data_IF_828485732290
#
_entry.id   IF_828485732290
#
_cell.length_a   1.000
_cell.length_b   1.000
_cell.length_c   1.000
_cell.angle_alpha   90.00
_cell.angle_beta   90.00
_cell.angle_gamma   90.00
#
_symmetry.space_group_name_H-M   'P 1'
#
loop_
_entity.id
_entity.type
_entity.pdbx_description
1 polymer ?
#
# COMPACT_ATOMS: atom_id res chain seq x y z
N UNK A 1 -74.51 -12.52 -13.81
CA UNK A 1 -73.56 -11.50 -13.91
C UNK A 1 -73.97 -10.24 -12.87
N UNK A 2 -75.17 -9.84 -12.30
CA UNK A 2 -75.06 -8.57 -11.36
C UNK A 2 -74.04 -9.27 -10.12
N UNK A 3 -73.46 -10.28 -9.56
CA UNK A 3 -73.54 -10.42 -8.26
C UNK A 3 -71.64 -10.06 -8.43
N UNK A 4 -70.96 -10.68 -9.66
CA UNK A 4 -69.35 -10.75 -10.08
C UNK A 4 -69.44 -8.71 -10.13
N UNK A 5 -70.34 -8.15 -10.79
CA UNK A 5 -69.82 -6.56 -10.56
C UNK A 5 -69.88 -5.98 -9.44
N UNK A 6 -70.80 -6.50 -8.40
CA UNK A 6 -70.23 -5.71 -6.90
C UNK A 6 -69.76 -6.25 -5.93
N UNK A 7 -68.75 -7.54 -6.27
CA UNK A 7 -67.33 -7.49 -6.22
C UNK A 7 -66.23 -6.99 -6.32
N UNK A 8 -66.64 -6.59 -7.52
CA UNK A 8 -65.20 -5.49 -8.13
C UNK A 8 -65.62 -4.26 -7.82
N UNK A 9 -67.00 -3.70 -7.77
CA UNK A 9 -66.99 -2.32 -7.14
C UNK A 9 -66.89 -1.68 -5.40
N UNK A 10 -66.46 -3.14 -4.85
CA UNK A 10 -66.11 -3.15 -3.47
C UNK A 10 -64.39 -2.59 -3.28
N UNK A 11 -63.71 -3.84 -4.05
CA UNK A 11 -62.54 -4.16 -3.93
C UNK A 11 -61.91 -2.71 -4.72
N UNK A 12 -62.24 -1.65 -5.36
CA UNK A 12 -61.59 -0.32 -5.76
C UNK A 12 -61.34 0.62 -4.71
N UNK A 13 -62.35 0.69 -3.62
CA UNK A 13 -61.99 1.35 -2.58
C UNK A 13 -60.80 1.32 -1.69
N UNK A 14 -60.66 0.02 -1.37
CA UNK A 14 -59.58 -0.96 -0.68
C UNK A 14 -57.85 -0.76 -1.29
N UNK A 15 -57.84 0.27 -2.47
CA UNK A 15 -57.03 0.35 -3.13
C UNK A 15 -56.33 1.79 -3.60
N UNK A 16 -57.42 2.70 -2.74
CA UNK A 16 -57.10 4.18 -2.12
C UNK A 16 -57.03 4.52 -1.04
N UNK A 17 -56.17 3.60 -0.64
CA UNK A 17 -55.70 4.03 1.09
C UNK A 17 -54.03 4.23 0.89
N UNK A 18 -53.95 3.68 -0.36
CA UNK A 18 -52.78 4.45 -0.66
C UNK A 18 -51.83 5.84 -0.29
N UNK A 19 -51.23 5.82 0.84
CA UNK A 19 -49.78 7.06 1.60
C UNK A 19 -50.67 8.34 1.01
N UNK A 20 -51.30 8.90 2.56
CA UNK A 20 -51.14 10.14 2.77
C UNK A 20 -49.64 9.85 3.49
N UNK A 21 -48.76 10.29 2.70
CA UNK A 21 -47.31 11.00 3.31
C UNK A 21 -47.79 11.88 4.20
N UNK A 22 -48.22 12.24 5.48
CA UNK A 22 -48.26 13.59 6.08
C UNK A 22 -46.49 13.78 6.42
N UNK A 23 -45.69 14.07 5.47
CA UNK A 23 -44.61 14.76 5.90
C UNK A 23 -44.79 15.74 6.64
N UNK A 24 -44.89 15.54 8.19
CA UNK A 24 -44.51 17.02 8.89
C UNK A 24 -43.28 16.64 8.99
N UNK A 25 -43.20 18.42 8.93
CA UNK A 25 -41.70 19.02 9.41
C UNK A 25 -41.90 19.48 10.56
N UNK A 26 -40.75 19.39 11.56
CA UNK A 26 -41.20 19.75 12.77
C UNK A 26 -39.73 20.91 13.30
N UNK A 27 -40.34 22.04 13.94
CA UNK A 27 -39.24 22.97 14.42
C UNK A 27 -39.18 22.82 15.63
N UNK A 28 -39.62 21.45 16.56
CA UNK A 28 -38.96 21.30 17.64
C UNK A 28 -37.76 21.01 17.95
N UNK A 29 -37.04 21.67 18.96
CA UNK A 29 -35.64 21.99 19.02
C UNK A 29 -35.17 20.44 20.18
N UNK A 30 -35.75 19.68 20.41
CA UNK A 30 -35.50 18.76 20.58
C UNK A 30 -35.33 17.23 20.08
N UNK A 31 -35.54 17.38 18.82
CA UNK A 31 -35.22 17.02 17.65
C UNK A 31 -33.57 17.00 17.03
N UNK A 32 -33.02 15.69 16.85
CA UNK A 32 -31.76 15.64 16.48
C UNK A 32 -31.27 14.83 14.88
N UNK A 33 -30.48 15.09 14.01
CA UNK A 33 -30.09 13.95 13.48
C UNK A 33 -29.20 13.28 13.87
N UNK A 34 -28.93 12.02 13.24
CA UNK A 34 -27.62 11.10 13.85
C UNK A 34 -26.73 10.90 12.91
N UNK A 35 -25.66 11.17 13.20
CA UNK A 35 -24.56 10.89 12.22
C UNK A 35 -23.74 9.29 12.14
N UNK A 36 -23.34 8.88 11.24
CA UNK A 36 -22.48 7.60 11.71
C UNK A 36 -21.35 7.92 12.01
N UNK A 37 -20.64 9.02 11.90
CA UNK A 37 -19.65 9.36 12.22
C UNK A 37 -19.36 10.70 13.23
N UNK A 38 -19.15 11.13 14.59
CA UNK A 38 -18.77 12.21 14.62
C UNK A 38 -17.43 13.14 13.76
N UNK A 39 -16.51 12.19 13.62
CA UNK A 39 -15.06 12.77 13.33
C UNK A 39 -14.69 12.51 11.79
N UNK A 40 -14.61 12.93 10.80
CA UNK A 40 -14.01 12.38 9.16
C UNK A 40 -12.71 12.21 9.45
N UNK A 41 -12.02 11.54 9.87
CA UNK A 41 -10.82 11.03 9.77
C UNK A 41 -9.62 11.19 8.48
N UNK A 42 -9.44 11.81 8.16
CA UNK A 42 -8.39 11.14 6.78
C UNK A 42 -6.82 11.61 6.44
N UNK A 43 -6.49 10.10 6.32
CA UNK A 43 -4.87 10.13 7.02
C UNK A 43 -3.97 11.41 6.61
N UNK A 44 -2.88 11.44 6.51
CA UNK A 44 -1.51 12.40 6.16
C UNK A 44 -2.04 12.40 4.58
N UNK A 45 -2.04 13.25 3.79
CA UNK A 45 -1.59 13.70 2.40
C UNK A 45 -0.95 14.53 2.08
N UNK A 46 -0.06 14.62 1.01
CA UNK A 46 0.27 15.32 0.32
C UNK A 46 -0.02 16.74 -0.26
N UNK A 47 0.42 18.18 0.59
CA UNK A 47 -0.32 19.29 -0.01
C UNK A 47 -0.63 19.63 -1.49
N UNK A 48 -1.70 20.20 -1.90
CA UNK A 48 -2.35 20.58 -3.40
C UNK A 48 -2.34 19.71 -3.84
N UNK A 49 -2.38 18.13 -3.27
CA UNK A 49 -2.86 17.02 -3.98
C UNK A 49 -4.67 16.54 -3.57
N UNK A 50 -5.16 16.57 -4.02
CA UNK A 50 -6.94 15.96 -3.50
C UNK A 50 -6.30 14.81 -2.89
N UNK A 51 -7.44 14.52 -1.99
CA UNK A 51 -7.64 13.09 -1.11
C UNK A 51 -8.39 11.75 -1.86
N UNK A 52 -8.45 11.18 -1.29
CA UNK A 52 -10.11 10.08 -1.73
C UNK A 52 -10.80 10.86 -1.06
N UNK A 53 -11.94 10.38 -1.55
CA UNK A 53 -13.24 10.55 -1.17
C UNK A 53 -14.10 9.89 0.22
N UNK A 54 -14.09 10.75 1.01
CA UNK A 54 -14.36 10.02 2.26
C UNK A 54 -16.23 10.14 2.32
N UNK A 55 -16.91 8.96 2.74
CA UNK A 55 -18.04 9.03 3.30
C UNK A 55 -18.94 8.56 4.26
N UNK A 56 -20.34 9.37 4.29
CA UNK A 56 -20.78 9.02 5.79
C UNK A 56 -22.38 9.52 5.49
N UNK A 57 -23.29 9.14 6.65
CA UNK A 57 -24.79 9.15 6.44
C UNK A 57 -25.09 9.69 7.76
N UNK A 58 -25.90 10.90 7.61
CA UNK A 58 -27.36 11.65 8.22
C UNK A 58 -28.11 10.55 8.20
N UNK A 59 -28.48 10.53 9.34
CA UNK A 59 -29.93 10.02 9.60
C UNK A 59 -31.33 10.50 10.66
N UNK A 60 -32.06 10.76 10.03
CA UNK A 60 -33.04 11.51 10.72
C UNK A 60 -34.36 9.99 11.30
N UNK A 61 -34.18 9.89 12.62
CA UNK A 61 -34.51 8.96 13.14
C UNK A 61 -35.76 9.73 14.29
N UNK A 62 -36.03 10.58 14.28
CA UNK A 62 -36.66 11.32 15.52
C UNK A 62 -38.30 11.62 15.65
N UNK A 63 -39.29 10.78 14.58
CA UNK A 63 -40.49 10.63 14.86
C UNK A 63 -41.20 11.72 13.51
N UNK A 64 -40.70 12.49 12.85
CA UNK A 64 -40.54 13.86 12.56
C UNK A 64 -39.54 14.06 11.20
N UNK A 65 -40.52 14.85 10.24
CA UNK A 65 -39.56 15.27 9.23
C UNK A 65 -38.99 16.13 9.87
N UNK A 66 -37.37 16.54 9.77
CA UNK A 66 -36.40 17.62 10.00
C UNK A 66 -35.91 18.39 8.52
N UNK A 67 -35.92 19.75 8.62
CA UNK A 67 -35.27 20.78 7.39
C UNK A 67 -34.29 21.31 7.92
N UNK A 68 -33.09 20.97 6.92
CA UNK A 68 -31.77 21.74 7.48
C UNK A 68 -31.74 22.80 6.63
N UNK A 69 -32.27 23.69 7.56
CA UNK A 69 -31.55 25.55 6.92
C UNK A 69 -30.90 25.48 6.39
N UNK A 70 -29.98 24.88 6.71
CA UNK A 70 -28.16 25.34 6.07
C UNK A 70 -27.13 24.16 6.17
N UNK A 71 -26.69 24.09 5.21
CA UNK A 71 -25.36 23.10 5.65
C UNK A 71 -24.08 23.71 4.89
N UNK A 72 -23.01 23.89 5.77
CA UNK A 72 -21.89 24.92 5.18
C UNK A 72 -20.41 24.25 6.15
N UNK A 73 -19.67 24.56 5.68
CA UNK A 73 -17.89 24.13 6.43
C UNK A 73 -18.24 25.75 7.21
N UNK A 74 -17.38 25.66 8.31
CA UNK A 74 -17.40 26.62 9.13
C UNK A 74 -15.91 27.55 8.90
N UNK A 75 -15.09 26.86 8.09
CA UNK A 75 -13.86 27.80 7.67
C UNK A 75 -14.20 27.58 6.07
N UNK A 76 -15.07 27.72 5.33
CA UNK A 76 -14.90 27.39 4.11
C UNK A 76 -14.33 28.57 3.02
N UNK A 77 -13.33 27.68 2.08
CA UNK A 77 -12.19 27.97 1.21
C UNK A 77 -11.18 28.56 2.43
N UNK A 78 -10.84 28.27 3.65
CA UNK A 78 -9.74 28.41 4.01
C UNK A 78 -8.83 27.08 4.45
N UNK A 79 -9.54 25.88 4.63
CA UNK A 79 -8.91 24.87 5.00
C UNK A 79 -8.98 23.68 3.93
N UNK A 80 -9.34 24.27 2.68
CA UNK A 80 -9.13 22.82 1.85
C UNK A 80 -10.26 21.83 1.59
N UNK A 81 -10.89 22.00 2.45
CA UNK A 81 -12.21 21.02 2.64
C UNK A 81 -13.30 21.25 1.70
N UNK A 82 -13.83 20.20 0.77
CA UNK A 82 -15.18 20.13 -0.06
C UNK A 82 -16.32 19.30 0.60
N UNK A 83 -17.40 19.66 0.24
CA UNK A 83 -18.49 18.27 0.64
C UNK A 83 -19.29 18.59 -0.53
N UNK A 84 -19.92 17.26 -0.37
CA UNK A 84 -21.51 17.34 -1.46
C UNK A 84 -22.10 16.63 -0.72
N UNK A 85 -23.12 17.15 -0.64
CA UNK A 85 -24.65 17.01 0.61
C UNK A 85 -25.90 16.44 -0.33
N UNK A 86 -25.62 14.94 -0.04
CA UNK A 86 -27.42 15.00 -0.84
C UNK A 86 -26.97 14.89 -2.82
N UNK A 87 -26.15 14.78 -3.33
CA UNK A 87 -25.52 15.25 -4.62
C UNK A 87 -25.44 16.66 -4.62
N UNK A 88 -26.06 17.36 -3.61
CA UNK A 88 -25.23 18.97 -4.02
C UNK A 88 -24.15 19.32 -3.59
N UNK A 89 -23.45 19.97 -4.18
CA UNK A 89 -22.29 20.36 -3.88
C UNK A 89 -22.19 21.64 -3.06
N UNK A 90 -21.70 21.77 -1.96
CA UNK A 90 -20.97 22.68 -1.16
C UNK A 90 -20.48 23.89 -1.57
N UNK A 91 -21.56 25.28 -2.14
CA UNK A 91 -20.75 26.43 -2.75
C UNK A 91 -21.27 27.81 -2.05
N UNK A 92 -20.73 28.27 -1.37
CA UNK A 92 -20.26 27.63 -0.04
C UNK A 92 -21.28 27.22 1.04
N UNK A 93 -22.47 27.24 1.00
CA UNK A 93 -23.48 26.42 1.62
C UNK A 93 -24.76 25.76 0.60
N UNK A 94 -25.63 24.37 1.38
CA UNK A 94 -26.66 24.02 0.78
C UNK A 94 -27.62 24.63 1.97
N UNK A 95 -29.17 24.87 1.29
CA UNK A 95 -30.31 25.05 2.22
C UNK A 95 -30.82 24.24 1.45
N UNK A 96 -32.08 24.49 2.61
CA UNK A 96 -33.60 23.94 2.69
C UNK A 96 -33.81 22.93 2.19
N UNK A 97 -32.56 21.61 3.05
CA UNK A 97 -32.56 20.08 2.85
C UNK A 97 -33.21 19.22 3.09
N UNK A 98 -34.24 18.74 3.22
CA UNK A 98 -35.16 18.22 4.23
C UNK A 98 -34.53 16.21 3.97
N UNK A 99 -35.26 15.95 5.31
CA UNK A 99 -34.70 14.67 5.43
C UNK A 99 -35.94 14.35 6.49
N UNK A 100 -36.90 13.09 6.02
CA UNK A 100 -37.86 12.83 6.57
C UNK A 100 -37.46 11.64 7.81
N UNK A 101 -38.45 11.40 8.22
CA UNK A 101 -38.43 10.83 9.40
C UNK A 101 -37.95 9.04 9.03
N UNK A 102 -37.33 8.70 9.34
CA UNK A 102 -36.74 7.48 8.72
C UNK A 102 -35.82 7.13 7.65
N UNK A 103 -35.46 8.62 7.48
CA UNK A 103 -34.64 8.99 6.02
C UNK A 103 -32.97 9.02 6.66
N UNK A 104 -32.75 8.87 5.25
CA UNK A 104 -31.34 9.47 5.20
C UNK A 104 -30.54 10.13 4.58
N UNK A 105 -29.22 11.00 4.57
CA UNK A 105 -28.65 11.96 3.36
C UNK A 105 -26.87 11.32 3.61
N UNK A 106 -27.00 11.41 2.57
CA UNK A 106 -25.78 10.69 2.12
C UNK A 106 -24.44 11.85 1.85
N UNK A 107 -23.57 11.86 2.55
CA UNK A 107 -22.51 13.17 2.64
C UNK A 107 -21.04 12.30 1.71
N UNK A 108 -20.44 13.28 1.06
CA UNK A 108 -18.87 12.99 0.89
C UNK A 108 -17.99 14.27 1.11
N UNK A 109 -16.76 14.10 1.39
CA UNK A 109 -16.08 14.37 1.72
C UNK A 109 -14.77 14.61 1.04
N UNK A 110 -14.13 15.67 0.99
CA UNK A 110 -12.58 15.72 0.26
C UNK A 110 -11.62 16.84 0.52
N UNK A 111 -10.32 16.61 0.46
CA UNK A 111 -9.68 17.66 0.72
C UNK A 111 -8.82 17.95 0.12
N UNK A 112 -7.98 19.36 -0.18
CA UNK A 112 -6.98 19.63 -1.28
C UNK A 112 -6.33 20.67 -0.19
N UNK A 113 -5.43 20.19 0.66
CA UNK A 113 -4.68 21.19 1.74
C UNK A 113 -3.93 21.98 1.12
N UNK A 114 -3.31 22.82 1.78
CA UNK A 114 -2.76 24.27 1.20
C UNK A 114 -1.24 23.76 1.78
N UNK A 115 -0.66 24.14 1.10
CA UNK A 115 1.12 24.40 1.31
C UNK A 115 1.30 25.13 2.53
N UNK A 116 2.20 24.78 3.30
CA UNK A 116 2.69 24.68 4.76
C UNK A 116 3.77 25.31 4.91
N UNK A 117 4.90 25.80 5.79
CA UNK A 117 6.30 25.83 5.99
C UNK A 117 6.98 25.03 6.54
N UNK A 118 6.08 24.26 7.00
CA UNK A 118 6.49 23.07 8.38
C UNK A 118 7.62 22.18 7.18
N UNK A 119 8.47 21.24 7.54
CA UNK A 119 8.91 20.01 6.68
C UNK A 119 7.73 18.65 7.41
N UNK A 120 7.44 18.88 8.58
CA UNK A 120 6.30 17.48 9.18
C UNK A 120 5.28 18.30 8.76
N UNK A 121 4.17 16.57 8.51
CA UNK A 121 3.26 17.05 8.36
C UNK A 121 2.30 17.64 9.68
N UNK A 122 1.16 18.59 8.76
CA UNK A 122 0.50 19.69 9.57
C UNK A 122 -0.88 19.39 9.77
N UNK A 123 -1.13 19.35 10.79
CA UNK A 123 -2.94 18.73 11.24
C UNK A 123 -3.59 20.41 10.56
N UNK A 124 -4.82 19.78 9.65
CA UNK A 124 -5.64 20.73 9.01
C UNK A 124 -6.58 20.08 9.63
N UNK A 125 -8.19 21.44 10.19
CA UNK A 125 -9.19 20.86 10.19
C UNK A 125 -10.34 21.78 10.08
N UNK A 126 -11.53 21.57 10.00
CA UNK A 126 -12.58 22.14 9.77
C UNK A 126 -14.02 21.40 10.25
N UNK A 127 -14.91 22.25 10.66
CA UNK A 127 -16.26 21.60 10.52
C UNK A 127 -17.68 21.32 9.81
N UNK A 128 -18.19 20.82 9.70
CA UNK A 128 -19.23 20.65 8.40
C UNK A 128 -20.36 20.94 9.61
N UNK A 129 -21.20 21.89 9.13
CA UNK A 129 -22.15 22.38 10.62
C UNK A 129 -23.52 22.36 9.72
N UNK A 130 -24.59 21.64 10.41
CA UNK A 130 -25.39 20.81 9.71
C UNK A 130 -26.55 21.88 10.86
N UNK A 131 -27.61 23.16 10.16
CA UNK A 131 -28.37 23.92 11.14
C UNK A 131 -29.91 23.62 10.97
N UNK A 132 -30.46 22.82 11.67
CA UNK A 132 -31.98 22.82 11.47
C UNK A 132 -33.03 24.02 11.28
N UNK A 133 -33.66 24.20 10.94
CA UNK A 133 -35.03 24.81 10.54
C UNK A 133 -35.67 25.36 12.52
N UNK A 134 -35.27 24.64 12.81
CA UNK A 134 -35.49 24.66 14.57
C UNK A 134 -34.40 25.84 15.79
N UNK A 135 -32.96 25.62 14.71
CA UNK A 135 -32.49 26.71 15.45
C UNK A 135 -30.99 26.33 16.00
N UNK A 136 -31.19 24.60 15.74
CA UNK A 136 -30.55 23.92 16.33
C UNK A 136 -29.08 23.36 15.31
N UNK A 137 -28.03 23.54 16.22
CA UNK A 137 -26.74 23.38 15.20
C UNK A 137 -26.16 22.28 15.55
N UNK A 138 -25.42 21.26 15.09
CA UNK A 138 -24.69 20.02 14.93
C UNK A 138 -23.83 19.86 13.86
N UNK A 139 -22.74 19.15 14.67
CA UNK A 139 -21.30 19.08 13.76
C UNK A 139 -20.86 17.79 13.24
N UNK A 140 -20.16 17.81 12.27
CA UNK A 140 -18.95 16.78 12.11
C UNK A 140 -18.09 17.25 11.96
N UNK A 141 -16.84 17.14 12.88
CA UNK A 141 -15.31 17.50 13.22
C UNK A 141 -14.54 17.00 11.47
N UNK A 142 -13.81 17.54 10.85
CA UNK A 142 -13.29 17.47 9.72
C UNK A 142 -11.47 17.28 9.32
N UNK A 143 -10.99 16.48 9.61
CA UNK A 143 -9.22 15.95 10.12
C UNK A 143 -8.93 15.53 9.18
N UNK A 144 -7.43 16.19 8.70
CA UNK A 144 -6.41 15.54 7.76
C UNK A 144 -5.23 15.58 8.40
N UNK A 145 -3.60 15.52 7.68
CA UNK A 145 -2.22 15.94 8.11
C UNK A 145 -2.17 16.18 6.64
N UNK A 146 -1.61 17.45 6.11
CA UNK A 146 -0.92 18.01 5.46
C UNK A 146 0.36 17.64 5.50
N UNK A 147 1.16 17.49 5.02
CA UNK A 147 2.38 17.40 4.19
C UNK A 147 2.82 17.66 3.24
N UNK A 148 4.08 18.79 3.13
CA UNK A 148 4.70 19.67 1.58
C UNK A 148 5.64 18.49 1.13
N UNK A 149 5.36 18.13 0.11
CA UNK A 149 6.48 17.26 -0.87
C UNK A 149 7.01 18.30 -2.06
N UNK A 150 7.87 18.25 -2.10
CA UNK A 150 8.42 18.64 -3.89
C UNK A 150 7.65 17.50 -4.90
N UNK A 151 7.65 18.18 -6.55
CA UNK A 151 6.85 17.54 -6.95
C UNK A 151 7.48 17.69 -8.56
N UNK A 152 8.21 16.10 -8.93
CA UNK A 152 8.70 16.08 -10.18
C UNK A 152 7.61 15.57 -11.05
N UNK A 153 7.37 15.59 -12.10
CA UNK A 153 6.90 15.81 -13.42
C UNK A 153 7.62 14.09 -13.95
N UNK A 154 8.34 14.53 -15.13
CA UNK A 154 9.25 13.51 -15.18
C UNK A 154 10.64 13.75 -14.90
N UNK A 155 11.85 12.97 -15.05
CA UNK A 155 13.34 13.53 -14.63
C UNK A 155 13.95 12.87 -15.55
N UNK A 156 14.51 13.09 -16.76
CA UNK A 156 15.76 12.41 -17.19
C UNK A 156 16.97 13.05 -17.10
N UNK A 157 17.76 12.12 -16.67
CA UNK A 157 19.35 12.27 -15.75
C UNK A 157 19.90 11.81 -16.99
N UNK A 158 20.53 12.96 -17.52
CA UNK A 158 21.27 13.06 -18.90
C UNK A 158 22.98 13.24 -18.46
N UNK A 159 23.27 13.67 -16.92
CA UNK A 159 24.41 13.93 -16.61
C UNK A 159 24.92 13.12 -15.12
N UNK A 160 25.61 12.96 -14.36
CA UNK A 160 25.73 12.65 -12.81
C UNK A 160 24.93 13.81 -12.14
N UNK A 161 24.06 13.50 -11.29
CA UNK A 161 22.84 14.06 -10.47
C UNK A 161 23.04 13.22 -9.19
N UNK A 162 22.94 14.36 -8.58
CA UNK A 162 22.42 13.65 -7.19
C UNK A 162 20.70 14.32 -6.62
N UNK A 163 20.10 13.27 -6.30
CA UNK A 163 18.60 13.93 -5.34
C UNK A 163 18.67 13.58 -3.81
N UNK A 164 18.81 14.95 -3.11
CA UNK A 164 18.85 14.61 -1.96
C UNK A 164 17.95 15.89 -1.44
N UNK A 165 16.78 15.72 -0.30
CA UNK A 165 15.68 16.68 0.29
C UNK A 165 15.51 15.83 1.65
N UNK A 166 15.08 16.70 2.44
CA UNK A 166 14.41 16.89 3.62
C UNK A 166 12.94 16.60 3.64
N UNK A 167 12.42 17.04 2.23
CA UNK A 167 10.80 16.76 2.23
C UNK A 167 11.11 15.94 1.46
N UNK A 168 9.43 15.16 1.48
CA UNK A 168 9.27 13.81 0.60
C UNK A 168 9.30 14.65 -1.19
N UNK A 169 9.81 13.69 -1.78
CA UNK A 169 9.54 13.80 -3.13
C UNK A 169 8.49 13.33 -4.01
N UNK A 170 7.12 13.97 -4.51
CA UNK A 170 6.30 12.76 -5.14
C UNK A 170 6.47 12.97 -7.01
N UNK A 171 6.70 11.69 -7.71
CA UNK A 171 7.38 11.58 -8.87
C UNK A 171 5.77 11.01 -9.90
N UNK A 172 5.11 11.99 -10.40
CA UNK A 172 3.98 11.88 -11.06
C UNK A 172 4.51 11.27 -12.64
N UNK A 173 5.63 11.17 -13.37
CA UNK A 173 6.11 10.51 -14.44
C UNK A 173 7.40 9.31 -13.77
N UNK A 174 8.36 9.60 -14.64
CA UNK A 174 9.40 8.50 -14.66
C UNK A 174 10.02 8.86 -14.30
N UNK A 175 11.57 8.70 -13.69
CA UNK A 175 12.87 9.03 -13.41
C UNK A 175 13.58 8.15 -14.57
N UNK A 176 14.44 8.74 -15.61
CA UNK A 176 15.09 8.18 -16.68
C UNK A 176 16.40 8.51 -16.68
N UNK A 177 17.14 7.59 -16.54
CA UNK A 177 18.67 7.55 -16.42
C UNK A 177 19.24 7.08 -17.41
N UNK A 178 19.94 8.23 -18.07
CA UNK A 178 20.46 7.70 -19.55
C UNK A 178 21.80 6.47 -19.38
N UNK A 179 22.60 6.41 -20.38
CA UNK A 179 23.50 4.90 -20.24
C UNK A 179 24.60 6.17 -20.09
N UNK A 180 24.97 7.20 -20.39
CA UNK A 180 26.47 7.71 -19.60
C UNK A 180 26.48 8.63 -18.30
N UNK A 181 25.14 8.31 -17.66
CA UNK A 181 24.83 9.02 -16.46
C UNK A 181 24.46 8.29 -15.10
N UNK A 182 24.79 8.67 -13.97
CA UNK A 182 24.91 8.37 -13.11
C UNK A 182 24.09 8.85 -11.95
N UNK A 183 22.67 8.33 -11.31
CA UNK A 183 21.73 9.04 -10.50
C UNK A 183 22.01 8.24 -8.76
N UNK A 184 22.64 9.17 -8.23
CA UNK A 184 22.43 8.92 -6.67
C UNK A 184 21.18 9.58 -6.02
N UNK A 185 20.41 8.64 -5.36
CA UNK A 185 19.23 9.18 -4.59
C UNK A 185 19.90 8.87 -2.99
N UNK A 186 20.01 9.81 -1.98
CA UNK A 186 20.17 9.72 -0.72
C UNK A 186 19.51 10.76 0.35
N UNK A 187 19.63 10.09 1.68
CA UNK A 187 18.99 10.63 2.69
C UNK A 187 17.70 11.62 2.02
N UNK A 188 16.58 11.06 1.20
CA UNK A 188 15.10 11.09 0.99
C UNK A 188 14.10 10.41 0.87
N UNK A 189 13.18 10.51 0.47
CA UNK A 189 11.81 9.73 0.35
C UNK A 189 11.19 9.97 -0.62
N UNK A 190 11.24 8.70 -2.06
CA UNK A 190 10.45 9.28 -2.79
C UNK A 190 9.07 8.25 -2.95
N UNK A 191 8.34 9.09 -3.35
CA UNK A 191 6.74 8.67 -3.32
C UNK A 191 5.86 8.80 -4.76
N UNK A 192 6.11 7.61 -5.59
CA UNK A 192 5.47 7.37 -7.13
C UNK A 192 4.06 7.29 -7.27
N UNK A 193 3.50 8.17 -8.09
CA UNK A 193 2.25 8.10 -9.13
C UNK A 193 1.81 6.85 -9.53
N UNK A 194 0.99 6.60 -9.32
CA UNK A 194 0.58 5.47 -10.15
C UNK A 194 1.18 5.86 -12.05
N UNK A 195 1.91 4.53 -12.34
CA UNK A 195 2.10 4.48 -13.64
C UNK A 195 3.79 5.13 -13.56
N UNK A 196 4.41 6.07 -12.45
CA UNK A 196 5.53 6.20 -12.72
C UNK A 196 6.53 5.16 -12.26
N UNK A 197 7.51 5.35 -12.80
CA UNK A 197 9.05 4.73 -11.93
C UNK A 197 10.46 5.01 -12.42
N UNK A 198 11.26 4.35 -11.75
CA UNK A 198 12.39 4.41 -12.50
C UNK A 198 12.83 3.32 -13.61
N UNK A 199 13.75 4.06 -14.82
CA UNK A 199 14.66 3.35 -15.60
C UNK A 199 15.72 3.73 -15.87
N UNK A 200 16.69 2.58 -15.55
CA UNK A 200 18.05 3.20 -15.56
C UNK A 200 19.21 2.48 -16.59
N UNK A 201 19.76 2.97 -17.98
CA UNK A 201 20.54 2.69 -18.72
C UNK A 201 21.78 3.15 -18.24
N UNK A 202 21.95 3.86 -17.21
CA UNK A 202 23.57 4.15 -16.71
C UNK A 202 23.40 3.36 -15.63
N UNK A 203 23.71 4.46 -14.20
CA UNK A 203 23.97 3.74 -13.36
C UNK A 203 23.01 4.65 -11.91
N UNK A 204 22.24 2.95 -10.96
CA UNK A 204 21.65 4.47 -9.87
C UNK A 204 22.63 3.94 -8.74
N UNK A 205 22.47 4.44 -7.60
CA UNK A 205 22.57 4.68 -6.55
C UNK A 205 21.53 5.07 -5.51
N UNK A 206 21.10 4.29 -4.32
CA UNK A 206 20.30 4.04 -3.54
C UNK A 206 21.01 4.15 -2.14
N UNK A 207 20.63 5.53 -1.35
CA UNK A 207 21.37 5.40 0.05
C UNK A 207 20.19 5.90 1.13
N UNK A 208 20.09 5.32 1.97
CA UNK A 208 19.26 5.33 3.16
C UNK A 208 18.11 6.03 2.86
N UNK A 209 17.55 5.45 1.95
CA UNK A 209 16.12 5.97 0.93
C UNK A 209 15.36 5.46 1.06
N UNK A 210 13.78 5.96 0.65
CA UNK A 210 12.96 5.37 1.25
C UNK A 210 11.64 5.41 -0.19
N UNK A 211 11.69 4.38 -1.12
CA UNK A 211 11.43 4.31 -2.54
C UNK A 211 9.62 3.90 -2.48
N UNK A 212 8.58 4.39 -2.63
CA UNK A 212 7.28 3.88 -2.57
C UNK A 212 6.17 4.40 -3.37
N UNK A 213 4.78 3.91 -3.51
CA UNK A 213 3.89 4.45 -4.15
C UNK A 213 3.00 5.78 -3.24
N UNK A 214 2.56 6.44 -3.64
CA UNK A 214 1.83 7.82 -3.29
C UNK A 214 1.23 8.21 -2.21
N UNK A 215 0.33 6.44 -2.20
CA UNK A 215 -0.76 6.48 -1.37
C UNK A 215 -0.50 6.31 0.09
N UNK A 216 -0.80 7.88 0.66
CA UNK A 216 -0.61 7.53 2.28
C UNK A 216 -1.92 7.00 3.00
N UNK A 217 -2.89 7.25 2.43
CA UNK A 217 -4.09 7.10 3.13
C UNK A 217 -4.79 5.30 3.42
N UNK A 218 -5.25 5.28 4.65
CA UNK A 218 -5.27 4.13 5.21
C UNK A 218 -7.00 3.63 5.11
N UNK A 219 -7.96 4.72 3.77
CA UNK A 219 -9.44 4.76 4.25
C UNK A 219 -9.97 3.15 4.67
N UNK A 220 -10.00 2.11 4.84
CA UNK A 220 -10.12 0.87 5.42
C UNK A 220 -9.35 0.24 5.85
N UNK A 221 -9.32 -0.49 6.82
CA UNK A 221 -8.47 -1.36 7.81
C UNK A 221 -8.40 -2.51 7.38
N UNK A 222 -9.31 -3.15 6.59
CA UNK A 222 -8.97 -4.51 5.86
C UNK A 222 -8.54 -4.18 4.15
N UNK A 223 -7.65 -2.84 4.31
CA UNK A 223 -7.58 -2.91 2.71
C UNK A 223 -7.07 -1.17 2.70
N UNK A 224 -5.62 -1.08 3.54
CA UNK A 224 -5.11 -0.03 3.66
C UNK A 224 -4.53 0.30 2.26
N UNK A 225 -4.64 1.42 2.24
CA UNK A 225 -4.30 1.95 0.50
C UNK A 225 -2.75 2.34 0.80
N UNK A 226 -2.24 2.80 1.84
CA UNK A 226 -0.91 3.03 2.27
C UNK A 226 -0.19 1.74 2.10
N UNK A 227 -0.54 0.86 2.65
CA UNK A 227 -0.26 -1.02 2.46
C UNK A 227 -0.05 -1.65 1.05
N UNK A 228 -1.07 -1.80 0.72
CA UNK A 228 -1.19 -2.47 -0.67
C UNK A 228 -0.20 -2.15 -1.85
N UNK A 229 0.16 -3.20 -2.35
CA UNK A 229 1.22 -3.42 -3.63
C UNK A 229 0.55 -3.04 -4.98
N UNK A 230 1.71 -2.53 -5.83
CA UNK A 230 1.07 -2.52 -6.81
C UNK A 230 1.07 -1.00 -7.38
N UNK A 231 1.22 0.16 -6.50
CA UNK A 231 1.22 1.58 -6.32
C UNK A 231 2.04 2.05 -7.50
N UNK A 232 3.28 1.92 -8.13
CA UNK A 232 4.01 2.45 -8.80
C UNK A 232 5.06 0.78 -9.72
N UNK A 233 5.56 1.32 -10.71
CA UNK A 233 5.92 0.47 -11.55
C UNK A 233 7.39 -0.50 -11.01
N UNK A 234 8.25 0.26 -9.66
CA UNK A 234 9.69 0.25 -9.65
C UNK A 234 10.95 0.64 -9.99
N UNK A 235 11.65 -0.41 -10.20
CA UNK A 235 12.91 0.13 -10.91
C UNK A 235 12.95 -1.18 -11.82
N UNK A 236 13.58 -0.33 -13.11
CA UNK A 236 14.10 -1.52 -14.42
C UNK A 236 15.31 -1.04 -14.90
N UNK A 237 16.22 -1.90 -14.59
CA UNK A 237 17.74 -1.61 -14.53
C UNK A 237 17.89 -2.61 -16.58
N UNK A 238 18.38 -1.66 -17.48
CA UNK A 238 18.22 -2.29 -18.66
C UNK A 238 19.15 -2.91 -19.19
N UNK A 239 19.28 -4.01 -19.83
CA UNK A 239 20.26 -4.62 -21.00
C UNK A 239 21.37 -3.83 -20.99
N UNK A 240 22.61 -4.21 -20.26
CA UNK A 240 24.04 -3.40 -20.29
C UNK A 240 24.76 -2.11 -19.87
N UNK A 241 23.27 -2.00 -18.61
CA UNK A 241 23.53 -0.91 -17.73
C UNK A 241 24.40 -1.45 -17.12
N UNK A 242 25.09 0.08 -16.07
CA UNK A 242 26.33 -0.26 -15.58
C UNK A 242 25.82 -1.16 -13.94
N UNK A 243 24.42 -0.66 -13.87
CA UNK A 243 24.04 -1.26 -12.58
C UNK A 243 22.92 -0.50 -11.48
N UNK A 244 22.41 -1.40 -10.36
CA UNK A 244 21.55 -0.88 -9.36
C UNK A 244 22.38 -1.05 -8.39
N UNK A 245 22.41 -0.02 -7.27
CA UNK A 245 22.97 -0.63 -6.05
C UNK A 245 22.20 0.37 -4.83
N UNK A 246 21.50 -0.87 -3.67
CA UNK A 246 20.66 0.10 -2.35
C UNK A 246 21.29 -0.03 -1.41
N UNK A 247 22.05 0.40 -0.72
CA UNK A 247 22.31 0.62 0.54
C UNK A 247 21.43 1.18 1.76
N UNK A 248 21.33 0.28 2.50
CA UNK A 248 20.51 0.83 3.96
C UNK A 248 19.01 1.77 3.69
N UNK A 249 18.46 0.97 2.72
CA UNK A 249 17.48 1.45 1.33
C UNK A 249 16.17 0.83 1.73
N UNK A 250 14.95 1.00 1.33
CA UNK A 250 13.82 0.39 1.37
C UNK A 250 12.79 0.60 0.26
N UNK A 251 12.52 -0.52 -0.48
CA UNK A 251 11.71 -0.47 -1.92
C UNK A 251 10.47 -1.28 -1.49
N UNK A 252 9.47 -0.51 -1.81
CA UNK A 252 8.01 -1.37 -1.78
C UNK A 252 6.76 -0.60 -2.05
N UNK A 253 5.55 -1.52 -1.81
CA UNK A 253 4.55 -1.21 -2.66
C UNK A 253 4.67 -1.21 -4.45
N UNK A 254 5.60 -1.66 -4.81
CA UNK A 254 5.54 -1.33 -6.35
C UNK A 254 4.98 -2.79 -7.10
N UNK A 255 4.56 -2.77 -8.49
CA UNK A 255 4.52 -3.84 -9.50
C UNK A 255 5.57 -4.69 -9.49
N UNK A 256 6.76 -4.82 -9.77
CA UNK A 256 8.01 -4.88 -9.29
C UNK A 256 9.02 -4.38 -8.58
N UNK A 257 9.77 -4.82 -7.72
CA UNK A 257 10.50 -4.03 -6.58
C UNK A 257 11.77 -3.28 -7.83
N UNK A 258 12.69 -4.86 -8.12
CA UNK A 258 13.49 -4.47 -9.14
C UNK A 258 14.05 -5.62 -10.32
N UNK A 259 13.54 -5.08 -11.53
CA UNK A 259 13.76 -5.92 -12.51
C UNK A 259 14.95 -5.66 -13.25
N UNK A 260 16.33 -6.81 -12.94
CA UNK A 260 17.34 -6.35 -13.87
C UNK A 260 17.98 -7.27 -14.83
N UNK A 261 18.19 -6.73 -16.30
CA UNK A 261 18.52 -7.95 -16.84
C UNK A 261 20.18 -7.47 -17.45
N UNK A 262 20.72 -8.76 -17.54
CA UNK A 262 22.04 -8.49 -18.09
C UNK A 262 22.94 -7.34 -17.65
N UNK A 263 22.74 -7.16 -16.37
CA UNK A 263 23.87 -6.25 -15.36
C UNK A 263 24.41 -6.46 -13.97
N UNK A 264 24.30 -5.58 -13.10
CA UNK A 264 24.65 -5.77 -11.75
C UNK A 264 23.40 -5.00 -11.23
N UNK A 265 23.38 -6.04 -9.69
CA UNK A 265 22.26 -5.39 -8.70
C UNK A 265 23.39 -5.65 -7.51
N UNK A 266 23.65 -4.96 -6.41
CA UNK A 266 23.76 -4.95 -5.23
C UNK A 266 22.93 -4.41 -3.92
N UNK A 267 22.66 -5.50 -3.38
CA UNK A 267 21.53 -4.65 -2.09
C UNK A 267 22.87 -4.80 -1.22
N UNK A 268 22.80 -3.76 0.38
CA UNK A 268 23.67 -3.78 1.17
C UNK A 268 22.56 -3.37 2.48
N UNK A 269 22.52 -3.91 3.87
CA UNK A 269 20.94 -3.73 4.53
C UNK A 269 19.70 -2.93 4.37
N UNK A 270 19.03 -3.51 2.99
CA UNK A 270 17.87 -3.15 2.28
C UNK A 270 16.89 -3.64 2.55
N UNK A 271 15.62 -3.30 1.80
CA UNK A 271 14.63 -3.63 2.52
C UNK A 271 13.87 -3.77 0.96
N UNK A 272 13.27 -4.88 0.20
CA UNK A 272 12.24 -5.05 -1.06
C UNK A 272 11.25 -5.70 -0.82
N UNK A 273 9.92 -4.92 -0.17
CA UNK A 273 8.45 -5.71 0.50
C UNK A 273 7.40 -5.38 -0.35
N UNK A 274 6.94 -6.05 -0.52
CA UNK A 274 4.90 -5.99 -1.05
C UNK A 274 4.95 -5.39 -2.07
N UNK A 275 5.62 -6.33 -3.13
CA UNK A 275 5.35 -6.36 -4.49
C UNK A 275 4.06 -7.10 -5.29
N UNK A 276 3.49 -6.92 -6.31
CA UNK A 276 2.59 -7.34 -6.90
C UNK A 276 2.88 -8.40 -8.16
N UNK A 277 4.14 -8.17 -8.51
CA UNK A 277 4.93 -8.88 -9.21
C UNK A 277 6.04 -9.61 -8.73
N UNK A 278 7.05 -9.50 -8.93
CA UNK A 278 7.95 -9.64 -8.03
C UNK A 278 9.00 -8.94 -7.21
N UNK A 279 9.79 -9.46 -6.38
CA UNK A 279 10.43 -8.73 -5.06
C UNK A 279 11.43 -7.89 -6.35
N UNK A 280 12.81 -8.67 -6.26
CA UNK A 280 13.94 -9.02 -7.39
C UNK A 280 14.04 -9.76 -8.27
N UNK A 281 13.72 -9.72 -10.08
CA UNK A 281 13.94 -10.41 -11.16
C UNK A 281 14.66 -10.33 -11.46
N UNK A 282 15.76 -10.99 -11.64
CA UNK A 282 17.53 -10.93 -12.34
C UNK A 282 17.58 -12.28 -13.53
N UNK A 283 18.21 -11.72 -14.59
CA UNK A 283 18.42 -12.48 -15.64
C UNK A 283 19.49 -12.35 -16.31
N UNK A 284 20.48 -13.20 -16.87
CA UNK A 284 21.63 -12.91 -17.16
C UNK A 284 22.75 -12.16 -16.23
N UNK A 285 22.48 -11.96 -14.86
CA UNK A 285 22.91 -10.37 -13.99
C UNK A 285 24.46 -11.11 -12.79
N UNK A 286 24.89 -10.48 -12.62
CA UNK A 286 25.36 -10.23 -11.31
C UNK A 286 24.53 -9.66 -10.40
N UNK A 287 24.33 -10.60 -9.31
CA UNK A 287 23.33 -10.47 -7.69
C UNK A 287 24.18 -10.61 -6.24
N UNK A 288 24.87 -9.53 -5.78
CA UNK A 288 25.21 -9.25 -4.44
C UNK A 288 24.46 -9.00 -3.66
N UNK A 289 23.75 -9.85 -2.60
CA UNK A 289 22.96 -9.01 -1.64
C UNK A 289 23.55 -9.36 -0.26
N UNK A 290 23.20 -8.61 0.63
CA UNK A 290 23.74 -9.13 1.94
C UNK A 290 23.06 -8.08 2.89
N UNK A 291 22.58 -8.48 4.09
CA UNK A 291 22.00 -8.10 5.46
C UNK A 291 20.32 -7.50 5.41
N UNK A 292 20.05 -8.24 4.18
CA UNK A 292 18.74 -7.73 3.24
C UNK A 292 17.69 -8.29 3.30
N UNK A 293 16.30 -7.76 3.71
CA UNK A 293 15.41 -8.77 3.46
C UNK A 293 14.47 -8.36 2.08
N UNK A 294 14.56 -9.30 1.46
CA UNK A 294 13.01 -9.56 0.14
C UNK A 294 11.80 -10.70 0.22
N UNK A 295 10.53 -9.54 0.85
CA UNK A 295 9.24 -10.31 1.80
C UNK A 295 8.43 -9.62 0.51
N UNK A 296 6.79 -10.85 0.69
CA UNK A 296 5.98 -10.72 0.15
C UNK A 296 5.46 -9.75 -1.15
N UNK A 297 6.15 -10.71 -1.74
CA UNK A 297 6.17 -10.61 -3.36
C UNK A 297 4.62 -11.57 -3.75
N UNK A 298 3.35 -10.90 -5.21
CA UNK A 298 2.78 -11.88 -5.27
C UNK A 298 3.54 -13.12 -6.42
N UNK A 299 4.05 -12.48 -7.11
CA UNK A 299 5.08 -13.65 -7.58
C UNK A 299 6.35 -14.38 -6.80
N UNK A 300 7.46 -14.30 -6.99
CA UNK A 300 8.54 -14.32 -6.18
C UNK A 300 9.35 -13.49 -5.58
N UNK A 301 9.80 -13.86 -4.17
CA UNK A 301 10.78 -12.50 -3.62
C UNK A 301 12.04 -12.14 -4.21
N UNK A 302 12.37 -13.13 -4.58
CA UNK A 302 14.09 -13.63 -5.71
C UNK A 302 13.98 -14.46 -6.51
N UNK A 303 14.07 -13.88 -7.74
CA UNK A 303 14.10 -14.73 -8.94
C UNK A 303 15.52 -14.68 -9.62
N UNK A 304 16.64 -15.88 -10.06
CA UNK A 304 17.73 -15.56 -10.10
C UNK A 304 17.47 -16.98 -11.46
N UNK A 305 17.72 -16.16 -12.82
CA UNK A 305 17.85 -16.88 -13.86
C UNK A 305 19.64 -16.40 -14.85
N UNK A 306 20.07 -17.59 -14.50
CA UNK A 306 21.31 -17.27 -15.56
C UNK A 306 22.13 -16.59 -14.64
N UNK A 307 22.51 -16.23 -13.59
CA UNK A 307 22.94 -15.11 -12.91
C UNK A 307 23.73 -16.02 -11.85
N UNK A 308 24.93 -14.90 -11.53
CA UNK A 308 26.10 -14.58 -11.07
C UNK A 308 25.97 -14.38 -9.44
N UNK A 309 25.71 -15.13 -8.48
CA UNK A 309 24.38 -14.85 -7.37
C UNK A 309 25.37 -15.01 -6.03
N UNK A 310 25.70 -14.23 -4.99
CA UNK A 310 25.76 -13.90 -3.62
C UNK A 310 24.78 -13.91 -2.59
N UNK A 311 24.68 -14.48 -1.69
CA UNK A 311 23.48 -13.94 -0.68
C UNK A 311 24.31 -14.25 0.30
N UNK A 312 24.45 -13.29 1.53
CA UNK A 312 25.06 -13.13 2.69
C UNK A 312 23.74 -12.63 4.16
N UNK A 313 23.53 -13.34 4.91
CA UNK A 313 22.90 -12.59 6.10
C UNK A 313 21.68 -12.01 5.23
N UNK A 314 20.61 -12.99 4.46
CA UNK A 314 19.23 -12.46 4.04
C UNK A 314 18.45 -13.16 4.58
N UNK A 315 17.00 -12.05 4.26
CA UNK A 315 15.84 -12.89 4.64
C UNK A 315 14.49 -13.11 3.62
N UNK A 316 14.95 -14.33 2.97
CA UNK A 316 13.69 -14.54 1.83
C UNK A 316 12.10 -15.01 2.72
N UNK A 317 11.22 -14.08 2.65
CA UNK A 317 10.00 -14.37 3.61
C UNK A 317 8.80 -14.29 2.53
N UNK A 318 8.11 -15.31 2.25
CA UNK A 318 7.04 -15.27 1.22
C UNK A 318 5.88 -15.16 2.10
N UNK A 319 4.85 -14.37 2.73
CA UNK A 319 3.81 -14.42 3.37
C UNK A 319 2.74 -13.24 2.71
N UNK A 320 2.73 -12.85 1.47
CA UNK A 320 2.01 -12.36 0.76
C UNK A 320 0.20 -12.53 1.22
N UNK A 321 0.03 -11.36 1.12
CA UNK A 321 -1.53 -11.93 1.72
C UNK A 321 -2.69 -11.87 1.32
N UNK A 322 -2.33 -11.00 -0.11
CA UNK A 322 -3.70 -10.85 -0.76
C UNK A 322 -3.86 -11.92 -2.01
N UNK A 323 -3.26 -12.65 -1.92
CA UNK A 323 -3.39 -14.07 -2.66
C UNK A 323 -2.89 -15.48 -2.03
N UNK A 324 -3.57 -16.77 -2.31
CA UNK A 324 -3.40 -17.71 -1.93
C UNK A 324 -2.10 -18.24 -3.06
N UNK A 325 -2.23 -18.02 -4.34
CA UNK A 325 -1.31 -18.44 -5.60
C UNK A 325 -0.27 -17.31 -5.56
N UNK A 326 0.55 -17.64 -4.46
CA UNK A 326 2.10 -16.62 -4.71
C UNK A 326 3.01 -17.34 -5.04
N UNK A 327 4.24 -17.08 -5.51
CA UNK A 327 5.26 -17.73 -5.98
C UNK A 327 6.16 -17.92 -5.05
N UNK A 328 7.12 -18.34 -5.42
CA UNK A 328 8.36 -18.92 -4.01
C UNK A 328 9.22 -17.73 -3.36
N UNK A 329 9.82 -18.00 -2.25
CA UNK A 329 10.38 -16.89 -1.49
C UNK A 329 11.95 -17.11 -2.33
N UNK A 330 12.00 -18.16 -3.22
CA UNK A 330 13.67 -18.24 -4.10
C UNK A 330 13.26 -19.10 -5.00
N UNK A 331 13.51 -18.32 -6.08
CA UNK A 331 13.66 -19.49 -7.70
C UNK A 331 14.95 -18.71 -8.19
N UNK A 332 15.29 -19.90 -8.51
CA UNK A 332 16.53 -20.20 -9.13
C UNK A 332 16.84 -20.91 -10.58
N UNK A 333 17.61 -20.92 -11.32
CA UNK A 333 18.14 -21.87 -12.17
C UNK A 333 18.76 -20.91 -13.56
N UNK A 334 19.40 -22.11 -14.44
CA UNK A 334 20.16 -21.59 -15.68
C UNK A 334 19.26 -20.84 -16.44
N UNK A 335 19.99 -20.29 -17.15
CA UNK A 335 19.37 -19.67 -18.72
C UNK A 335 20.40 -20.23 -19.80
N UNK A 336 20.87 -19.27 -20.96
CA UNK A 336 22.07 -19.65 -21.69
C UNK A 336 23.03 -19.39 -21.34
N UNK A 337 23.70 -18.72 -19.88
CA UNK A 337 24.70 -18.32 -19.57
C UNK A 337 24.78 -19.48 -18.01
N UNK A 338 26.12 -19.59 -18.18
CA UNK A 338 26.46 -20.14 -16.65
C UNK A 338 26.03 -19.77 -15.47
N UNK A 339 25.04 -20.28 -14.32
CA UNK A 339 24.42 -20.29 -13.54
C UNK A 339 25.31 -20.20 -12.36
N UNK A 340 25.73 -19.40 -10.80
CA UNK A 340 26.48 -19.78 -10.02
C UNK A 340 25.61 -19.23 -9.02
N UNK A 341 25.41 -19.67 -7.84
CA UNK A 341 24.53 -19.40 -6.81
C UNK A 341 25.37 -19.75 -5.73
N UNK A 342 25.49 -18.99 -4.42
CA UNK A 342 26.36 -18.93 -3.35
C UNK A 342 24.94 -18.58 -2.28
N UNK A 343 24.95 -18.92 -1.14
CA UNK A 343 23.73 -18.58 -0.23
C UNK A 343 24.67 -18.99 1.25
N UNK A 344 24.78 -18.12 2.19
CA UNK A 344 25.02 -17.85 3.02
C UNK A 344 24.57 -17.53 4.52
N UNK A 345 24.04 -17.86 5.76
CA UNK A 345 23.33 -17.80 6.60
C UNK A 345 21.97 -17.06 6.64
N UNK A 346 21.54 -17.92 5.26
CA UNK A 346 20.11 -17.00 4.54
C UNK A 346 18.76 -17.71 5.25
N UNK A 347 17.68 -16.81 5.70
CA UNK A 347 16.69 -17.40 6.33
C UNK A 347 15.72 -17.56 4.93
N UNK A 348 15.05 -18.79 4.57
CA UNK A 348 14.11 -18.37 3.47
C UNK A 348 12.96 -19.73 3.80
N UNK A 349 11.99 -18.83 4.11
CA UNK A 349 10.54 -19.39 4.66
C UNK A 349 8.99 -18.67 4.05
N UNK A 350 8.38 -19.18 4.28
CA UNK A 350 7.29 -18.90 4.23
C UNK A 350 5.78 -19.26 4.22
N UNK A 351 4.46 -18.97 3.38
CA UNK A 351 3.59 -20.31 4.47
C UNK A 351 3.12 -21.57 3.19
N UNK A 352 3.85 -21.47 2.21
CA UNK A 352 3.88 -22.50 1.77
C UNK A 352 5.07 -23.66 2.17
N UNK A 353 4.68 -24.94 2.37
CA UNK A 353 5.23 -26.06 2.77
C UNK A 353 6.49 -26.13 1.93
N UNK A 354 6.66 -25.74 0.27
CA UNK A 354 8.03 -25.11 0.07
C UNK A 354 7.60 -24.15 -0.78
N UNK A 355 8.72 -23.30 -0.35
CA UNK A 355 9.30 -21.76 -0.81
C UNK A 355 10.83 -21.36 -1.76
N UNK A 356 11.14 -22.84 -2.14
CA UNK A 356 12.37 -22.77 -2.89
C UNK A 356 12.33 -23.26 -4.05
N UNK A 357 12.51 -22.52 -5.21
CA UNK A 357 12.00 -23.43 -6.42
C UNK A 357 13.39 -23.28 -7.00
N UNK A 358 14.04 -24.36 -7.38
CA UNK A 358 15.50 -24.36 -8.17
C UNK A 358 15.29 -25.28 -9.27
N UNK A 359 15.32 -24.78 -10.43
CA UNK A 359 15.54 -26.03 -11.40
C UNK A 359 17.71 -25.79 -11.79
N UNK A 360 17.68 -26.58 -12.12
CA UNK A 360 19.17 -26.91 -11.96
C UNK A 360 20.02 -28.04 -13.00
N UNK A 361 20.78 -27.90 -13.93
CA UNK A 361 21.06 -29.07 -14.72
C UNK A 361 22.91 -29.03 -14.71
N UNK A 362 23.63 -29.74 -15.35
CA UNK A 362 24.98 -30.21 -14.89
C UNK A 362 26.00 -28.96 -14.95
N UNK A 363 25.13 -27.90 -15.63
CA UNK A 363 26.23 -26.72 -16.02
C UNK A 363 25.77 -25.43 -14.60
N UNK A 364 24.75 -26.15 -13.54
CA UNK A 364 24.45 -25.32 -12.31
C UNK A 364 25.15 -25.47 -11.15
N UNK A 365 26.03 -24.40 -10.81
CA UNK A 365 26.62 -24.44 -9.63
C UNK A 365 26.07 -23.64 -8.48
N UNK A 366 25.75 -24.09 -7.55
CA UNK A 366 24.81 -23.75 -6.33
C UNK A 366 25.76 -24.71 -4.81
N UNK A 367 25.60 -23.41 -4.14
CA UNK A 367 25.82 -24.04 -2.69
C UNK A 367 24.94 -23.39 -1.60
N UNK A 368 24.65 -23.62 -0.50
CA UNK A 368 23.89 -23.32 0.76
C UNK A 368 25.02 -23.73 1.89
N UNK A 369 24.99 -22.77 2.61
CA UNK A 369 26.05 -23.08 4.29
C UNK A 369 25.54 -22.28 5.18
N UNK A 370 25.23 -22.66 6.25
CA UNK A 370 24.47 -22.62 7.49
C UNK A 370 23.07 -21.61 7.24
N UNK A 371 22.18 -21.85 6.49
CA UNK A 371 20.96 -22.28 6.31
C UNK A 371 20.15 -22.13 6.71
N UNK A 372 18.14 -21.68 7.02
CA UNK A 372 16.97 -21.95 7.65
C UNK A 372 16.28 -22.28 6.28
N UNK A 373 15.98 -23.25 5.61
CA UNK A 373 15.46 -23.39 4.04
C UNK A 373 13.73 -24.04 4.57
N UNK A 374 13.00 -23.20 4.08
CA UNK A 374 11.60 -23.89 4.47
C UNK A 374 11.40 -24.80 2.91
N UNK A 375 11.61 -26.01 2.73
CA UNK A 375 11.79 -26.51 1.17
C UNK A 375 11.79 -28.08 1.63
N UNK A 376 11.05 -29.02 0.43
CA UNK A 376 11.54 -30.45 0.47
C UNK A 376 12.87 -30.71 0.74
N UNK A 377 13.02 -31.66 1.42
CA UNK A 377 14.81 -31.90 1.82
C UNK A 377 15.39 -32.73 0.24
N UNK A 378 15.94 -32.25 -0.68
CA UNK A 378 16.44 -32.98 -1.65
C UNK A 378 16.60 -34.42 -1.23
N UNK A 379 16.99 -35.15 -2.23
CA UNK A 379 17.60 -36.51 -2.51
C UNK A 379 19.18 -36.35 -2.03
N UNK A 380 19.96 -35.06 -3.24
CA UNK A 380 20.97 -34.85 -3.23
C UNK A 380 21.57 -33.95 -2.22
N UNK A 381 22.29 -33.97 -0.95
CA UNK A 381 22.64 -32.87 -0.63
C UNK A 381 24.00 -32.39 -0.21
N UNK A 382 24.62 -32.98 -1.04
CA UNK A 382 26.43 -32.64 -1.00
C UNK A 382 26.72 -31.11 -1.08
N UNK A 383 25.69 -30.08 -1.69
CA UNK A 383 25.74 -29.02 -1.74
C UNK A 383 25.02 -27.95 -0.59
N UNK A 384 24.26 -28.80 0.77
CA UNK A 384 23.64 -28.36 1.45
C UNK A 384 24.51 -28.92 2.74
N UNK A 385 25.26 -27.64 3.40
CA UNK A 385 25.83 -27.68 4.26
C UNK A 385 25.54 -26.90 5.52
N UNK A 386 25.36 -27.20 6.60
CA UNK A 386 24.99 -26.99 8.50
C UNK A 386 23.67 -26.34 8.32
N UNK A 387 22.59 -27.04 7.35
CA UNK A 387 20.96 -26.43 7.31
C UNK A 387 20.31 -26.84 8.17
N UNK A 388 19.20 -25.92 8.63
CA UNK A 388 18.16 -26.39 8.94
C UNK A 388 16.89 -26.42 8.44
N UNK A 389 16.14 -27.34 7.63
CA UNK A 389 15.37 -28.16 7.43
C UNK A 389 14.12 -27.56 8.50
N UNK A 390 13.22 -26.49 7.76
CA UNK A 390 11.70 -25.83 8.42
C UNK A 390 10.80 -27.25 8.08
N UNK A 391 9.58 -27.30 8.57
CA UNK A 391 8.98 -28.24 8.79
C UNK A 391 7.93 -27.80 9.09
N UNK A 392 6.58 -27.85 8.59
CA UNK A 392 5.21 -27.67 8.48
C UNK A 392 4.92 -27.69 10.24
N UNK A 393 5.40 -29.04 10.69
CA UNK A 393 4.94 -29.62 12.46
C UNK A 393 5.97 -29.20 13.11
N UNK A 394 6.73 -27.93 12.94
CA UNK A 394 7.97 -27.23 13.58
C UNK A 394 7.44 -26.12 14.88
N UNK A 395 7.49 -26.36 16.10
CA UNK A 395 6.99 -25.57 17.04
C UNK A 395 6.92 -23.63 16.92
N UNK A 396 8.35 -23.76 16.12
CA UNK A 396 8.76 -22.43 15.47
C UNK A 396 8.69 -22.25 13.99
N UNK A 397 8.25 -22.04 13.38
CA UNK A 397 7.76 -21.99 11.88
C UNK A 397 7.46 -20.50 11.34
N UNK A 398 7.38 -20.57 9.85
CA UNK A 398 6.72 -19.65 9.08
C UNK A 398 6.89 -18.17 9.61
N UNK A 399 5.67 -17.63 10.21
CA UNK A 399 5.52 -16.55 10.61
C UNK A 399 6.03 -16.35 12.26
N UNK A 400 6.05 -17.71 12.34
CA UNK A 400 6.81 -17.76 14.10
C UNK A 400 8.14 -16.94 13.97
N UNK A 401 8.90 -16.99 13.28
CA UNK A 401 10.06 -16.76 13.64
C UNK A 401 10.57 -15.13 13.76
N UNK A 402 9.09 -14.25 13.47
CA UNK A 402 9.59 -13.12 13.14
C UNK A 402 8.67 -12.26 14.43
N UNK A 403 9.09 -11.22 14.75
CA UNK A 403 8.48 -10.35 16.29
C UNK A 403 6.94 -9.45 15.27
N UNK A 404 6.68 -9.84 14.14
CA UNK A 404 4.94 -9.17 13.73
C UNK A 404 4.72 -9.50 12.25
N UNK A 405 4.32 -10.53 12.34
CA UNK A 405 3.32 -10.67 10.67
C UNK A 405 2.02 -10.14 11.17
N UNK A 406 1.23 -9.41 10.49
CA UNK A 406 -0.12 -9.61 10.90
C UNK A 406 -1.15 -8.93 9.43
N UNK A 407 -0.87 -9.53 8.60
CA UNK A 407 -1.63 -9.94 7.06
C UNK A 407 -2.82 -9.40 7.06
N UNK A 408 -3.82 -9.06 8.54
CA UNK A 408 -5.23 -8.79 8.52
C UNK A 408 -5.06 -6.37 7.83
N UNK A 409 -3.78 -6.37 9.19
CA UNK A 409 -3.54 -4.98 9.03
C UNK A 409 -2.65 -4.50 8.11
N UNK A 410 -1.40 -5.56 6.92
CA UNK A 410 -0.58 -5.52 6.41
C UNK A 410 0.43 -4.77 6.88
N UNK A 411 1.03 -5.35 8.61
CA UNK A 411 1.95 -5.26 9.26
C UNK A 411 3.24 -5.85 9.35
N UNK A 412 4.24 -5.67 9.00
CA UNK A 412 5.69 -6.65 9.01
C UNK A 412 6.48 -6.53 9.76
N UNK A 413 6.94 -6.69 10.91
CA UNK A 413 8.63 -6.83 11.42
C UNK A 413 9.04 -8.18 11.45
N UNK A 414 10.02 -7.88 10.52
CA UNK A 414 10.88 -9.25 9.77
C UNK A 414 12.20 -9.34 10.73
N UNK A 415 12.10 -8.86 12.10
CA UNK A 415 13.28 -9.11 12.77
C UNK A 415 13.13 -10.47 13.69
N UNK A 416 14.16 -10.78 13.56
CA UNK A 416 14.07 -12.25 14.35
C UNK A 416 13.85 -12.75 15.82
N UNK A 417 12.61 -13.57 16.40
CA UNK A 417 12.64 -13.17 17.70
C UNK A 417 13.78 -14.41 18.20
N UNK A 418 13.97 -13.85 19.84
CA UNK A 418 15.33 -14.70 20.05
C UNK A 418 15.05 -16.26 19.99
N UNK A 419 13.61 -16.69 20.44
CA UNK A 419 12.96 -17.91 20.11
C UNK A 419 13.44 -18.90 19.01
N UNK A 420 13.79 -18.30 17.56
CA UNK A 420 14.01 -18.64 16.64
C UNK A 420 14.88 -19.32 16.45
N UNK A 421 15.43 -20.72 16.26
CA UNK A 421 16.58 -21.68 15.66
C UNK A 421 17.59 -20.50 14.97
N UNK A 422 16.94 -19.92 14.09
CA UNK A 422 17.84 -19.01 12.88
C UNK A 422 18.53 -17.94 13.76
N UNK A 423 17.94 -17.30 15.23
CA UNK A 423 18.39 -16.41 15.94
C UNK A 423 20.10 -16.47 16.24
N UNK A 424 19.60 -18.25 17.11
CA UNK A 424 20.99 -18.44 17.65
C UNK A 424 22.36 -18.52 16.69
N UNK A 425 22.17 -19.10 15.54
CA UNK A 425 22.94 -19.75 14.49
C UNK A 425 23.44 -18.01 13.73
N UNK A 426 23.00 -17.11 13.65
CA UNK A 426 23.42 -15.61 12.84
C UNK A 426 22.39 -15.94 11.26
N UNK A 427 21.28 -16.86 11.30
CA UNK A 427 20.64 -17.22 10.08
C UNK A 427 19.45 -15.98 9.44
N UNK A 428 19.64 -15.35 8.35
CA UNK A 428 18.84 -13.89 7.90
C UNK A 428 19.60 -13.14 8.32
N UNK A 429 18.90 -11.84 7.82
CA UNK A 429 19.01 -10.85 7.67
C UNK A 429 18.95 -10.43 9.82
N UNK A 430 19.98 -9.88 9.98
CA UNK A 430 20.54 -9.62 11.76
C UNK A 430 20.43 -8.11 12.17
N UNK A 431 20.63 -7.39 11.06
CA UNK A 431 20.50 -5.85 11.24
C UNK A 431 19.79 -5.07 11.66
#
# INVERSE_FOLDING_TARGET
>A
MIKRLFFFLMAVPVLLVACSDNDSFTTDRSHRLTFTVDTVRMDTLFATVPSSTYTFWVHNQSGDGLRLRSVRLERSGQSGFRANVDGTFLNPVVNNLEVRDGDSIRVFVEVTAFENQSLDPQLVEDNLLFTLESGVEQKVNLRTYSWNAEQFQTLDVTEDMTIESAKPIVVYGSINVAEDAMLTIKNTELYFHDGAGITVNGALIVENSLLRGDRLDHMFDYLPYDRISGQWKGITVKPHAIGCQLVDSEVRNAIDGIVADTTTVVLSGSTIHNCKGSGLWAHDSRVDIQYSTLSNALKDCLTLLGCASTLDHVTLAQFYPLSANRGAALRFGPSEQTFLLTVKNTLVTGYADDVVEGEVDEKSEYSFENCLLRTVVPDNVDRFKDIIWEKKDDDIQGTKHFVLIDDYKMIYDFQLKEESPAFEKKIGNIQ
#
